data_IF_192047582540
#
_entry.id   IF_192047582540
#
_cell.length_a   1.000
_cell.length_b   1.000
_cell.length_c   1.000
_cell.angle_alpha   90.00
_cell.angle_beta   90.00
_cell.angle_gamma   90.00
#
_symmetry.space_group_name_H-M   'P 1'
#
loop_
_entity.id
_entity.type
_entity.pdbx_description
1 polymer ?
#
# COMPACT_ATOMS: atom_id res chain seq x y z
N UNK A 1 -17.07 -15.84 -6.96
CA UNK A 1 -15.30 -16.29 -7.79
C UNK A 1 -14.69 -14.93 -7.84
N UNK A 2 -13.66 -14.52 -7.44
CA UNK A 2 -13.07 -13.03 -8.02
C UNK A 2 -12.13 -13.61 -9.25
N UNK A 3 -12.90 -12.83 -10.42
CA UNK A 3 -11.87 -13.49 -11.37
C UNK A 3 -10.79 -12.10 -11.82
N UNK A 4 -10.50 -11.14 -11.02
CA UNK A 4 -9.40 -10.37 -10.76
C UNK A 4 -8.54 -10.45 -9.77
N UNK A 5 -7.34 -10.04 -10.18
CA UNK A 5 -6.58 -10.20 -9.08
C UNK A 5 -6.68 -8.92 -8.36
N UNK A 6 -6.23 -9.03 -7.08
CA UNK A 6 -5.76 -7.71 -6.29
C UNK A 6 -4.46 -7.43 -6.59
N UNK A 7 -4.33 -6.11 -6.69
CA UNK A 7 -2.93 -5.54 -7.01
C UNK A 7 -2.61 -4.94 -6.12
N UNK A 8 -1.21 -5.63 -5.80
CA UNK A 8 -0.20 -4.67 -4.02
C UNK A 8 0.89 -3.67 -4.94
N UNK A 9 0.81 -2.35 -4.38
CA UNK A 9 1.44 -1.25 -5.44
C UNK A 9 2.72 -1.38 -4.20
N UNK A 10 4.05 -1.33 -4.24
CA UNK A 10 4.66 -0.89 -2.99
C UNK A 10 6.13 -0.52 -3.44
N UNK A 11 6.05 1.29 -2.73
CA UNK A 11 7.52 1.65 -2.79
C UNK A 11 8.26 1.03 -1.21
N UNK A 12 9.28 0.49 -1.22
CA UNK A 12 10.28 0.16 -0.75
C UNK A 12 11.47 -0.39 -1.31
N UNK A 13 12.69 0.12 -0.51
CA UNK A 13 14.63 -0.45 -0.89
C UNK A 13 14.62 -1.77 0.55
N UNK A 14 13.67 -1.93 1.06
CA UNK A 14 14.01 -2.75 1.75
C UNK A 14 13.46 -4.49 1.81
N UNK A 15 15.00 -4.92 1.61
CA UNK A 15 15.09 -6.35 0.61
C UNK A 15 14.07 -7.41 1.53
N UNK A 16 14.34 -7.14 2.79
CA UNK A 16 13.83 -8.19 3.82
C UNK A 16 12.23 -7.96 3.31
N UNK A 17 11.72 -7.21 3.85
CA UNK A 17 10.69 -6.49 3.92
C UNK A 17 10.20 -6.93 2.33
N UNK A 18 10.27 -6.34 1.30
CA UNK A 18 10.00 -6.78 0.01
C UNK A 18 9.93 -8.54 -0.33
N UNK A 19 11.16 -8.92 0.29
CA UNK A 19 10.91 -10.31 0.03
C UNK A 19 9.81 -11.20 0.77
N UNK A 20 9.62 -10.45 2.39
CA UNK A 20 8.96 -11.45 3.46
C UNK A 20 7.22 -11.11 2.23
N UNK A 21 7.01 -9.83 1.82
CA UNK A 21 5.70 -9.34 1.74
C UNK A 21 5.60 -10.24 0.11
N UNK A 22 6.22 -10.41 -0.82
CA UNK A 22 6.08 -11.49 -1.82
C UNK A 22 5.84 -12.41 -1.54
N UNK A 23 6.42 -13.08 -0.73
CA UNK A 23 6.10 -14.18 0.03
C UNK A 23 4.39 -14.46 0.32
N UNK A 24 4.19 -13.70 0.86
CA UNK A 24 2.56 -13.60 1.70
C UNK A 24 2.04 -13.47 0.74
N UNK A 25 1.89 -12.33 -0.21
CA UNK A 25 1.11 -12.25 -1.38
C UNK A 25 1.10 -13.47 -2.06
N UNK A 26 2.56 -13.92 -2.91
CA UNK A 26 1.92 -15.56 -3.14
C UNK A 26 1.37 -16.54 -2.91
N UNK A 27 1.32 -16.49 -1.46
CA UNK A 27 0.40 -17.65 -0.75
C UNK A 27 -1.05 -17.37 -1.11
N UNK A 28 -1.57 -15.90 -1.50
CA UNK A 28 -2.84 -15.80 -1.67
C UNK A 28 -3.31 -15.05 -2.68
N UNK A 29 -2.51 -15.70 -3.56
CA UNK A 29 -2.71 -15.31 -5.50
C UNK A 29 -2.56 -13.46 -5.45
N UNK A 30 -2.00 -13.00 -4.60
CA UNK A 30 -2.20 -11.40 -5.33
C UNK A 30 -1.31 -10.73 -5.68
N UNK A 31 -0.83 -9.95 -6.82
CA UNK A 31 -0.27 -9.39 -7.81
C UNK A 31 0.90 -8.19 -6.87
N UNK A 32 2.03 -7.98 -6.83
CA UNK A 32 2.73 -7.39 -6.47
C UNK A 32 3.57 -6.64 -7.34
N UNK A 33 3.82 -5.51 -6.94
CA UNK A 33 4.48 -4.33 -8.22
C UNK A 33 5.11 -2.96 -7.10
N UNK A 34 6.09 -3.06 -7.71
CA UNK A 34 7.27 -2.65 -7.41
C UNK A 34 7.25 -1.20 -8.00
N UNK A 35 7.37 0.11 -7.14
CA UNK A 35 7.32 1.15 -7.80
C UNK A 35 8.42 2.18 -7.00
N UNK A 36 9.08 3.19 -6.98
CA UNK A 36 10.10 4.17 -6.66
C UNK A 36 9.57 5.44 -7.05
N UNK A 37 9.98 6.61 -5.97
CA UNK A 37 9.58 8.19 -6.22
C UNK A 37 9.39 8.89 -7.82
N UNK A 38 10.32 8.03 -8.17
CA UNK A 38 10.68 8.87 -9.80
C UNK A 38 9.19 8.41 -10.44
N UNK A 39 9.07 6.91 -10.89
CA UNK A 39 7.40 6.68 -10.90
C UNK A 39 6.07 7.23 -10.50
N UNK A 40 6.02 7.46 -9.41
CA UNK A 40 4.75 8.55 -9.02
C UNK A 40 4.90 9.70 -9.59
N UNK A 41 6.21 10.45 -9.66
CA UNK A 41 6.43 11.78 -10.57
C UNK A 41 6.02 12.14 -11.39
N UNK A 42 6.66 11.03 -12.24
CA UNK A 42 6.51 11.02 -13.98
C UNK A 42 5.53 10.34 -14.44
N UNK A 43 4.87 9.42 -13.42
CA UNK A 43 4.08 9.02 -14.49
C UNK A 43 1.96 9.28 -13.46
N UNK A 44 1.62 9.76 -14.12
CA UNK A 44 0.06 9.92 -14.13
C UNK A 44 -0.46 9.28 -13.90
N UNK A 45 -0.59 7.83 -14.51
CA UNK A 45 -1.41 6.57 -14.31
C UNK A 45 -0.93 5.96 -13.97
N UNK A 46 -0.02 5.72 -13.08
CA UNK A 46 0.38 4.67 -12.06
C UNK A 46 -0.39 4.06 -11.41
N UNK A 47 -1.56 4.96 -10.60
CA UNK A 47 -2.35 4.06 -9.63
C UNK A 47 -3.83 4.83 -10.39
N UNK A 48 -4.05 4.74 -11.15
CA UNK A 48 -5.07 4.97 -11.75
C UNK A 48 -5.86 3.56 -12.57
N UNK A 49 -6.09 2.70 -12.36
CA UNK A 49 -6.57 1.60 -12.87
C UNK A 49 -7.41 1.48 -12.26
N UNK A 50 -8.25 0.63 -13.11
CA UNK A 50 -10.00 -0.38 -12.46
C UNK A 50 -9.82 -1.31 -11.76
N UNK A 51 -8.58 -1.77 -11.71
CA UNK A 51 -8.96 -3.14 -10.72
C UNK A 51 -9.22 -2.97 -9.18
N UNK A 52 -8.79 -3.66 -8.13
CA UNK A 52 -8.87 -3.10 -6.83
C UNK A 52 -7.53 -3.19 -6.63
N UNK A 53 -6.75 -1.86 -6.09
CA UNK A 53 -5.65 -2.33 -6.01
C UNK A 53 -5.38 -1.89 -4.34
N UNK A 54 -3.91 -1.81 -3.87
CA UNK A 54 -3.68 -1.29 -3.12
C UNK A 54 -2.19 -0.52 -2.81
N UNK A 55 -1.75 0.85 -2.44
CA UNK A 55 -0.43 1.46 -2.22
C UNK A 55 0.59 0.81 -1.00
N UNK A 56 1.79 0.40 -0.90
CA UNK A 56 2.11 0.55 0.13
C UNK A 56 3.47 1.28 0.22
N UNK A 57 3.52 2.19 0.96
CA UNK A 57 4.67 2.87 1.08
C UNK A 57 5.51 3.04 2.28
N UNK A 58 6.63 2.99 1.88
CA UNK A 58 7.36 2.56 3.43
C UNK A 58 8.01 4.04 3.74
N UNK A 59 7.58 4.49 5.22
CA UNK A 59 8.03 5.42 5.74
C UNK A 59 9.07 5.87 6.28
N UNK A 60 9.93 4.65 5.83
CA UNK A 60 11.40 4.65 6.48
C UNK A 60 11.99 5.31 5.56
N UNK A 61 11.72 5.64 4.33
CA UNK A 61 12.37 5.99 3.28
C UNK A 61 11.98 7.22 2.37
N UNK A 62 10.70 7.35 2.64
CA UNK A 62 10.05 8.90 2.24
C UNK A 62 9.09 9.23 3.76
N UNK A 63 9.64 10.61 3.67
CA UNK A 63 9.02 11.29 4.99
C UNK A 63 7.39 12.24 4.79
N UNK A 64 6.70 10.92 4.22
CA UNK A 64 5.26 10.81 4.42
C UNK A 64 5.07 12.35 3.11
N UNK A 65 5.50 12.50 1.93
CA UNK A 65 5.56 13.44 0.91
C UNK A 65 4.98 12.62 -0.02
N UNK A 66 5.47 11.70 -0.55
CA UNK A 66 4.94 11.26 -1.84
C UNK A 66 3.38 10.80 -1.51
N UNK A 67 2.43 10.96 -0.40
CA UNK A 67 1.24 10.44 -0.41
C UNK A 67 0.53 11.96 -1.28
N UNK A 68 1.11 13.06 -1.28
CA UNK A 68 0.04 14.28 -2.01
C UNK A 68 0.36 13.90 -3.56
N UNK A 69 1.02 13.51 -3.96
CA UNK A 69 1.13 13.06 -5.63
C UNK A 69 0.92 11.91 -5.82
N UNK A 70 0.30 10.98 -5.05
CA UNK A 70 -0.79 10.28 -5.36
C UNK A 70 -2.02 10.18 -5.59
N UNK A 71 -2.46 10.78 -4.41
CA UNK A 71 -4.06 11.29 -4.24
C UNK A 71 -4.37 12.88 -4.91
N UNK A 72 -3.28 13.11 -5.88
CA UNK A 72 -3.58 13.83 -6.97
C UNK A 72 -4.42 12.97 -8.20
N UNK A 73 -4.00 11.83 -8.21
CA UNK A 73 -4.41 10.83 -9.24
C UNK A 73 -5.17 9.39 -8.70
N UNK A 74 -5.41 9.30 -7.55
CA UNK A 74 -5.72 8.42 -7.17
C UNK A 74 -6.31 8.50 -5.88
N UNK A 75 -7.69 7.27 -5.43
CA UNK A 75 -8.52 8.01 -4.30
C UNK A 75 -8.24 6.25 -3.89
N UNK A 76 -7.09 5.47 -4.46
CA UNK A 76 -7.47 4.14 -3.76
C UNK A 76 -6.60 4.16 -2.38
N UNK A 77 -6.80 2.86 -1.79
CA UNK A 77 -6.44 2.71 -0.23
C UNK A 77 -4.70 2.57 -0.22
N UNK A 78 -3.78 3.79 0.39
CA UNK A 78 -2.73 4.10 0.58
C UNK A 78 -2.51 3.76 2.08
N UNK A 79 -1.64 2.76 2.46
CA UNK A 79 -1.30 2.48 3.92
C UNK A 79 0.48 2.92 3.93
N UNK A 80 0.59 2.64 5.11
CA UNK A 80 2.15 2.97 5.28
C UNK A 80 2.53 2.09 5.94
N UNK A 81 4.07 2.14 5.83
CA UNK A 81 4.44 0.22 6.80
C UNK A 81 6.12 1.84 7.35
N UNK A 82 6.77 0.78 8.14
CA UNK A 82 7.50 1.12 9.28
C UNK A 82 8.26 0.23 10.12
N UNK A 83 9.13 0.53 10.45
CA UNK A 83 10.11 -0.24 11.26
C UNK A 83 9.67 -0.10 12.49
N UNK A 84 9.68 0.85 13.17
CA UNK A 84 9.36 1.63 14.17
C UNK A 84 7.97 2.38 14.45
N UNK A 85 6.70 1.96 14.85
CA UNK A 85 5.41 3.23 14.82
C UNK A 85 5.71 3.80 16.11
N UNK A 86 5.38 4.93 15.83
CA UNK A 86 4.96 5.66 16.91
C UNK A 86 3.89 6.61 16.75
N UNK A 87 3.28 7.03 17.70
CA UNK A 87 1.74 7.87 17.91
C UNK A 87 2.15 9.02 16.81
N UNK A 88 3.19 9.79 17.30
CA UNK A 88 3.63 10.88 16.34
C UNK A 88 3.45 10.75 14.56
N UNK A 89 4.19 9.76 14.56
CA UNK A 89 4.15 9.24 12.74
C UNK A 89 3.01 9.22 12.31
N UNK A 90 1.87 7.77 13.47
CA UNK A 90 1.06 7.98 12.68
C UNK A 90 0.39 9.07 12.68
N UNK A 91 0.15 9.74 13.62
CA UNK A 91 -0.49 11.34 13.51
C UNK A 91 -0.37 11.64 12.35
N UNK A 92 1.15 11.71 11.84
CA UNK A 92 1.69 12.75 10.82
C UNK A 92 1.25 12.13 9.45
N UNK A 93 0.91 10.68 9.67
CA UNK A 93 1.06 9.80 8.16
C UNK A 93 -0.41 9.98 8.12
N UNK A 94 -1.93 9.55 8.99
CA UNK A 94 -3.10 10.04 9.04
C UNK A 94 -3.25 11.57 8.36
N UNK A 95 -2.75 12.43 8.91
CA UNK A 95 -3.03 14.16 8.22
C UNK A 95 -2.54 14.29 7.42
N UNK A 96 -1.64 13.71 6.69
CA UNK A 96 -0.91 13.41 5.04
C UNK A 96 -1.95 12.75 4.14
N UNK A 97 -2.73 11.98 4.60
CA UNK A 97 -3.35 11.04 3.58
C UNK A 97 -3.61 9.08 3.74
N UNK A 98 -2.43 9.54 4.59
CA UNK A 98 -2.59 7.58 4.50
C UNK A 98 -3.71 7.38 5.13
N UNK A 99 -4.58 6.13 5.48
CA UNK A 99 -5.29 5.41 5.37
C UNK A 99 -5.16 4.65 6.86
N UNK A 100 -4.20 3.95 6.49
CA UNK A 100 -4.03 3.37 7.88
C UNK A 100 -2.12 3.01 7.37
N UNK A 101 -1.73 3.17 9.04
CA UNK A 101 -0.65 3.34 8.79
C UNK A 101 0.41 1.41 10.02
N UNK A 102 0.77 0.79 9.26
CA UNK A 102 1.29 -0.48 9.88
C UNK A 102 3.03 -0.36 10.39
N UNK A 103 3.19 -1.38 11.07
CA UNK A 103 4.79 -1.90 11.27
C UNK A 103 5.07 -2.54 10.25
N UNK A 104 6.22 -2.73 9.51
CA UNK A 104 6.14 -3.75 8.65
C UNK A 104 5.66 -5.34 8.92
N UNK A 105 6.12 -5.59 9.90
CA UNK A 105 6.20 -6.98 10.20
C UNK A 105 4.21 -7.28 10.39
N UNK A 106 3.42 -6.67 11.29
CA UNK A 106 2.46 -6.74 11.00
C UNK A 106 1.31 -6.87 9.96
N UNK A 107 2.32 -6.12 8.96
CA UNK A 107 1.48 -6.09 7.78
C UNK A 107 1.62 -7.42 7.50
N UNK A 108 2.99 -7.58 6.99
CA UNK A 108 2.59 -9.02 6.33
C UNK A 108 2.21 -10.00 6.93
N UNK A 109 1.88 -10.11 8.21
CA UNK A 109 1.25 -11.50 8.97
C UNK A 109 -0.49 -10.95 9.14
N UNK A 110 -0.66 -9.99 8.76
CA UNK A 110 -2.18 -9.29 8.28
C UNK A 110 -2.24 -9.25 6.60
N UNK A 111 -1.71 -9.19 6.07
CA UNK A 111 -1.85 -8.78 4.58
C UNK A 111 -3.10 -9.21 4.18
N UNK A 112 -3.48 -10.97 4.10
CA UNK A 112 -4.65 -11.22 3.83
C UNK A 112 -5.70 -11.49 4.46
N UNK A 113 -6.10 -10.33 5.70
CA UNK A 113 -6.83 -9.87 6.31
C UNK A 113 -7.24 -8.65 6.05
N UNK A 114 -6.23 -8.02 5.77
CA UNK A 114 -6.21 -6.46 4.98
C UNK A 114 -6.87 -6.33 3.65
N UNK A 115 -6.59 -7.14 2.84
CA UNK A 115 -7.00 -6.87 1.70
C UNK A 115 -8.27 -7.76 1.44
N UNK A 116 -8.63 -8.81 2.27
CA UNK A 116 -10.21 -9.03 2.43
C UNK A 116 -11.20 -8.34 2.75
N UNK A 117 -10.85 -7.43 4.02
CA UNK A 117 -11.33 -6.47 4.21
C UNK A 117 -11.60 -5.53 3.47
N UNK A 118 -10.55 -4.82 2.17
CA UNK A 118 -11.02 -3.50 1.89
C UNK A 118 -12.23 -3.95 0.11
N UNK A 119 -11.77 -5.22 -0.08
CA UNK A 119 -12.29 -5.99 -1.24
C UNK A 119 -14.34 -5.90 -0.75
N UNK A 120 -13.95 -6.09 0.56
CA UNK A 120 -15.13 -6.50 1.26
C UNK A 120 -16.23 -5.30 1.26
N UNK A 121 -15.52 -4.06 1.94
CA UNK A 121 -16.10 -2.44 1.94
C UNK A 121 -16.01 -2.09 0.28
N UNK A 122 -15.35 -2.56 -0.46
CA UNK A 122 -15.68 -1.90 -1.36
C UNK A 122 -16.96 -2.58 -2.41
N UNK A 123 -17.21 -3.58 -1.80
CA UNK A 123 -18.47 -4.44 -2.50
C UNK A 123 -19.71 -3.99 -2.16
N UNK A 124 -19.40 -3.59 -0.54
CA UNK A 124 -20.48 -2.59 0.07
C UNK A 124 -20.68 -1.67 -0.51
N UNK A 125 -19.99 -0.39 -0.56
CA UNK A 125 -20.32 0.74 -1.56
C UNK A 125 -21.12 0.40 -2.72
N UNK A 126 -21.02 -0.50 -3.42
CA UNK A 126 -21.70 -0.71 -4.96
C UNK A 126 -23.31 -0.59 -4.14
#
# INVERSE_FOLDING_TARGET
MLKEHFNINVMSDDAVFCTSLATECNKFGFLLSFFNKEDVLNKNDLFSNESLSVSIIDLDIDNLNIISHIRKTSKLPVFGVCSKLTKSLQSKAKNKGYDLVFTKSLLISSIKRIIIHISTNEGKEG
#
